data_IF_822459108928
#
_entry.id   IF_822459108928
#
_cell.length_a   1.000
_cell.length_b   1.000
_cell.length_c   1.000
_cell.angle_alpha   90.00
_cell.angle_beta   90.00
_cell.angle_gamma   90.00
#
_symmetry.space_group_name_H-M   'P 1'
#
loop_
_entity.id
_entity.type
_entity.pdbx_description
1 polymer ?
#
# COMPACT_ATOMS: atom_id res chain seq x y z
N UNK A 1 -11.74 21.83 -2.91
CA UNK A 1 -13.98 22.19 -2.09
C UNK A 1 -14.74 21.28 -2.56
N UNK A 2 -14.80 21.58 -3.77
CA UNK A 2 -16.11 20.62 -3.95
C UNK A 2 -16.88 19.19 -3.79
N UNK A 3 -15.70 18.56 -3.47
CA UNK A 3 -15.41 17.25 -2.90
C UNK A 3 -16.02 17.08 -1.39
N UNK A 4 -15.63 18.21 -0.65
CA UNK A 4 -15.98 18.27 0.95
C UNK A 4 -17.60 18.62 1.11
N UNK A 5 -18.46 19.62 0.39
CA UNK A 5 -19.63 19.60 0.41
C UNK A 5 -20.88 17.87 -0.27
N UNK A 6 -20.18 17.18 -0.61
CA UNK A 6 -20.91 16.11 -1.33
C UNK A 6 -20.80 14.99 -0.08
N UNK A 7 -19.61 14.83 0.82
CA UNK A 7 -19.26 14.32 2.24
C UNK A 7 -20.01 14.65 3.31
N UNK A 8 -20.39 15.64 3.34
CA UNK A 8 -20.91 16.28 4.74
C UNK A 8 -22.59 16.85 4.32
N UNK A 9 -23.26 16.43 3.08
CA UNK A 9 -24.62 15.91 3.17
C UNK A 9 -24.88 14.47 3.55
N UNK A 10 -24.23 13.67 2.97
CA UNK A 10 -24.75 12.65 3.24
C UNK A 10 -25.04 12.21 4.70
N UNK A 11 -24.02 12.47 5.48
CA UNK A 11 -24.14 12.33 6.58
C UNK A 11 -25.41 13.04 7.73
N UNK A 12 -25.58 13.73 7.19
CA UNK A 12 -26.67 14.66 7.89
C UNK A 12 -27.75 13.72 7.87
N UNK A 13 -28.29 13.42 6.58
CA UNK A 13 -29.41 12.77 5.99
C UNK A 13 -29.67 11.53 7.22
N UNK A 14 -28.77 11.12 7.29
CA UNK A 14 -28.82 9.51 8.13
C UNK A 14 -28.46 9.80 9.50
N UNK A 15 -28.37 11.13 10.13
CA UNK A 15 -28.78 11.10 11.57
C UNK A 15 -29.81 11.80 11.92
N UNK A 16 -30.83 12.26 10.94
CA UNK A 16 -32.32 12.96 11.31
C UNK A 16 -33.10 11.44 10.93
N UNK A 17 -32.99 10.20 10.54
CA UNK A 17 -33.92 8.99 10.50
C UNK A 17 -33.59 7.89 11.14
N UNK A 18 -32.39 8.29 12.35
CA UNK A 18 -31.95 7.22 13.40
C UNK A 18 -33.21 7.70 14.40
N UNK A 19 -33.87 8.96 14.78
CA UNK A 19 -34.63 9.04 16.02
C UNK A 19 -36.28 8.58 15.93
N UNK A 20 -36.45 8.02 15.25
CA UNK A 20 -37.75 7.13 15.25
C UNK A 20 -37.85 5.67 14.67
N UNK A 21 -37.28 5.16 15.59
CA UNK A 21 -37.28 3.60 15.69
C UNK A 21 -37.20 2.65 16.99
N UNK A 22 -38.15 3.30 18.01
CA UNK A 22 -38.33 2.57 19.13
C UNK A 22 -38.56 1.07 18.96
N UNK A 23 -37.66 0.20 18.60
CA UNK A 23 -37.93 -1.54 18.10
C UNK A 23 -37.05 -2.04 18.76
N UNK A 24 -36.92 -3.35 19.88
CA UNK A 24 -35.54 -3.83 19.91
C UNK A 24 -35.58 -4.91 18.94
N UNK A 25 -35.19 -4.91 17.55
CA UNK A 25 -34.53 -5.84 16.64
C UNK A 25 -33.26 -6.28 17.38
N UNK A 26 -33.30 -7.88 17.86
CA UNK A 26 -32.11 -8.69 17.55
C UNK A 26 -31.10 -8.42 16.78
N UNK A 27 -30.25 -7.52 16.74
CA UNK A 27 -28.83 -7.31 15.60
C UNK A 27 -28.94 -8.67 15.42
N UNK A 28 -28.85 -9.66 14.13
CA UNK A 28 -28.51 -10.67 14.11
C UNK A 28 -27.36 -10.73 13.87
N UNK A 29 -26.38 -11.88 14.48
CA UNK A 29 -24.40 -11.23 14.64
C UNK A 29 -24.43 -12.12 14.03
N UNK A 30 -23.59 -11.82 12.71
CA UNK A 30 -23.06 -12.16 11.25
C UNK A 30 -21.93 -12.78 11.93
N UNK A 31 -21.72 -14.07 11.80
CA UNK A 31 -20.21 -14.98 12.44
C UNK A 31 -20.52 -16.20 11.44
N UNK A 32 -19.09 -16.08 11.04
CA UNK A 32 -18.63 -17.24 10.12
C UNK A 32 -17.24 -17.91 10.52
N UNK A 33 -17.73 -19.38 10.65
CA UNK A 33 -16.68 -20.07 11.85
C UNK A 33 -16.46 -19.43 13.31
N UNK A 34 -15.17 -19.23 13.49
CA UNK A 34 -14.53 -18.67 14.82
C UNK A 34 -14.91 -16.99 14.64
N UNK A 35 -15.54 -16.61 13.75
CA UNK A 35 -15.13 -14.89 13.59
C UNK A 35 -16.52 -14.23 13.69
N UNK A 36 -16.75 -13.66 14.35
CA UNK A 36 -17.97 -13.14 14.76
C UNK A 36 -17.49 -11.16 14.01
N UNK A 37 -18.14 -11.28 12.88
CA UNK A 37 -18.36 -10.34 11.64
C UNK A 37 -18.88 -8.73 12.32
N UNK A 38 -18.07 -7.32 12.31
CA UNK A 38 -18.30 -6.16 12.98
C UNK A 38 -18.75 -5.46 11.73
N UNK A 39 -17.77 -4.35 12.05
CA UNK A 39 -18.38 -3.27 10.50
C UNK A 39 -17.55 -3.15 9.54
N UNK A 40 -18.01 -2.91 8.50
CA UNK A 40 -17.18 -2.97 7.38
C UNK A 40 -16.19 -1.95 7.01
N UNK A 41 -15.38 -2.16 6.63
CA UNK A 41 -13.76 -1.00 6.67
C UNK A 41 -13.73 -0.91 5.55
N UNK A 42 -14.23 -1.53 4.27
CA UNK A 42 -14.05 -0.94 2.79
C UNK A 42 -14.57 -1.80 1.83
N UNK A 43 -14.59 -0.95 0.76
CA UNK A 43 -15.36 -2.14 -0.58
C UNK A 43 -14.59 -1.79 -1.32
N UNK A 44 -13.80 -2.32 -2.29
CA UNK A 44 -13.00 -2.80 -2.99
C UNK A 44 -13.42 -3.59 -4.21
N UNK A 45 -12.86 -3.31 -5.10
CA UNK A 45 -13.26 -3.72 -7.08
C UNK A 45 -13.66 -5.32 -6.51
N UNK A 46 -12.71 -6.53 -5.83
CA UNK A 46 -12.61 -7.58 -5.69
C UNK A 46 -13.82 -8.29 -4.42
N UNK A 47 -13.74 -7.28 -3.61
CA UNK A 47 -15.35 -7.98 -2.61
C UNK A 47 -14.97 -6.49 -1.33
N UNK A 48 -15.66 -7.29 -0.60
CA UNK A 48 -16.52 -6.00 0.60
C UNK A 48 -15.22 -6.13 1.86
N UNK A 49 -14.49 -5.38 2.36
CA UNK A 49 -13.70 -6.10 3.62
C UNK A 49 -14.46 -5.48 5.17
N UNK A 50 -14.42 -6.39 5.62
CA UNK A 50 -15.21 -6.29 7.50
C UNK A 50 -13.95 -6.42 8.34
N UNK A 51 -14.45 -5.47 9.69
CA UNK A 51 -13.14 -5.99 11.06
C UNK A 51 -14.02 -7.28 11.58
N UNK A 52 -13.53 -8.04 12.10
CA UNK A 52 -14.07 -9.59 12.70
C UNK A 52 -13.17 -9.95 14.23
N UNK A 53 -13.85 -10.17 15.07
CA UNK A 53 -13.02 -10.79 16.44
C UNK A 53 -13.45 -12.23 16.32
N UNK A 54 -11.89 -12.41 17.00
CA UNK A 54 -11.99 -14.15 16.89
C UNK A 54 -12.84 -14.79 18.55
N UNK A 55 -13.86 -15.50 18.03
CA UNK A 55 -15.14 -15.77 19.49
C UNK A 55 -13.84 -16.37 20.65
N UNK A 56 -12.50 -17.34 20.27
CA UNK A 56 -12.32 -17.48 21.40
C UNK A 56 -11.34 -17.04 21.80
N UNK A 57 -10.07 -16.58 20.91
CA UNK A 57 -8.79 -15.80 21.39
C UNK A 57 -9.11 -14.03 21.55
N UNK A 58 -10.30 -13.68 21.15
CA UNK A 58 -10.50 -12.61 21.18
C UNK A 58 -9.91 -11.21 19.93
N UNK A 59 -8.71 -11.98 18.80
CA UNK A 59 -8.18 -10.99 18.21
C UNK A 59 -8.85 -10.86 17.36
N UNK A 60 -8.45 -8.92 17.39
CA UNK A 60 -9.12 -8.63 15.72
C UNK A 60 -8.33 -8.37 14.62
N UNK A 61 -8.99 -8.63 13.80
CA UNK A 61 -9.16 -9.50 11.93
C UNK A 61 -9.56 -8.56 10.63
N UNK A 62 -9.12 -8.20 9.83
CA UNK A 62 -9.94 -7.89 8.73
C UNK A 62 -10.30 -9.49 7.80
N UNK A 63 -11.45 -9.03 7.04
CA UNK A 63 -11.84 -9.65 6.37
C UNK A 63 -12.35 -9.69 5.29
N UNK A 64 -11.52 -10.19 3.80
CA UNK A 64 -11.94 -9.73 2.82
C UNK A 64 -13.09 -10.76 2.01
N UNK A 65 -14.07 -10.45 1.80
CA UNK A 65 -15.20 -11.51 1.52
C UNK A 65 -15.61 -11.34 -0.46
N UNK A 66 -15.09 -12.27 -0.69
CA UNK A 66 -15.06 -12.50 -2.15
C UNK A 66 -16.09 -13.31 -2.80
N UNK A 67 -17.19 -12.96 -3.64
CA UNK A 67 -18.04 -13.86 -4.01
C UNK A 67 -17.69 -14.45 -4.79
N UNK A 68 -17.88 -16.24 -5.22
CA UNK A 68 -17.85 -16.83 -6.37
C UNK A 68 -18.63 -16.54 -7.31
N UNK A 69 -19.66 -16.20 -7.71
CA UNK A 69 -20.54 -16.64 -8.38
C UNK A 69 -19.97 -14.61 -9.62
N UNK A 70 -19.31 -14.25 -8.73
CA UNK A 70 -18.42 -13.05 -9.23
C UNK A 70 -17.31 -13.03 -10.11
N UNK A 71 -16.80 -14.17 -9.78
CA UNK A 71 -15.53 -15.03 -10.24
C UNK A 71 -15.79 -16.02 -11.05
N UNK A 72 -16.74 -16.89 -11.44
CA UNK A 72 -16.75 -17.61 -12.62
C UNK A 72 -16.59 -17.08 -13.96
N UNK A 73 -16.49 -15.95 -14.26
CA UNK A 73 -16.43 -15.08 -15.45
C UNK A 73 -15.61 -14.31 -15.84
N UNK A 74 -14.28 -14.27 -14.89
CA UNK A 74 -13.30 -13.18 -15.40
C UNK A 74 -11.68 -13.28 -14.77
N UNK A 75 -10.83 -12.99 -15.71
CA UNK A 75 -9.39 -12.98 -14.84
C UNK A 75 -8.97 -12.28 -13.60
N UNK A 76 -9.82 -11.88 -12.96
CA UNK A 76 -10.35 -11.93 -11.38
C UNK A 76 -9.66 -13.21 -10.62
N UNK A 77 -10.68 -14.68 -10.55
CA UNK A 77 -9.75 -15.71 -9.88
C UNK A 77 -8.12 -16.25 -10.35
N UNK A 78 -7.45 -15.85 -11.41
CA UNK A 78 -6.42 -15.86 -10.87
C UNK A 78 -5.45 -14.49 -10.37
N UNK A 79 -6.24 -13.29 -10.29
CA UNK A 79 -5.55 -12.44 -9.19
C UNK A 79 -5.30 -12.79 -8.01
N UNK A 80 -6.90 -13.32 -7.52
CA UNK A 80 -7.23 -13.69 -6.13
C UNK A 80 -6.66 -15.16 -5.57
N UNK A 81 -6.53 -15.84 -6.40
CA UNK A 81 -5.52 -16.99 -6.14
C UNK A 81 -4.29 -16.83 -6.39
N UNK A 82 -3.50 -15.71 -6.99
CA UNK A 82 -2.10 -14.81 -6.96
C UNK A 82 -1.56 -14.05 -5.45
N UNK A 83 -2.87 -13.44 -5.23
CA UNK A 83 -2.81 -12.76 -3.85
C UNK A 83 -2.88 -13.48 -2.85
N UNK A 84 -3.55 -14.28 -2.27
CA UNK A 84 -3.54 -15.87 -1.89
C UNK A 84 -2.31 -16.29 -1.60
N UNK A 85 -1.46 -16.72 -2.71
CA UNK A 85 -0.52 -17.85 -2.84
C UNK A 85 0.53 -16.70 -2.41
N UNK A 86 1.07 -15.13 -2.77
CA UNK A 86 1.93 -14.55 -2.59
C UNK A 86 1.56 -14.33 -0.78
N UNK A 87 0.67 -13.72 -0.24
CA UNK A 87 0.29 -13.88 1.06
C UNK A 87 0.72 -14.73 2.49
N UNK A 88 0.62 -15.83 1.55
CA UNK A 88 0.79 -17.15 2.30
C UNK A 88 2.29 -17.22 2.86
N UNK A 89 3.21 -16.82 1.95
CA UNK A 89 4.60 -16.70 2.10
C UNK A 89 5.21 -15.78 2.68
N UNK A 90 4.71 -14.60 2.52
CA UNK A 90 4.75 -13.03 3.27
C UNK A 90 5.16 -13.46 4.88
N UNK A 91 6.38 -13.01 5.35
CA UNK A 91 6.58 -12.80 6.83
C UNK A 91 7.26 -11.78 7.13
N UNK A 92 6.61 -10.54 7.23
CA UNK A 92 7.79 -9.28 7.89
C UNK A 92 6.76 -8.27 8.15
N UNK A 93 7.51 -7.68 8.77
CA UNK A 93 6.89 -6.53 10.34
C UNK A 93 5.97 -5.70 9.46
N UNK A 94 6.81 -5.25 8.21
CA UNK A 94 6.17 -4.14 7.47
C UNK A 94 4.53 -4.70 6.39
N UNK A 95 4.51 -5.73 6.55
CA UNK A 95 3.67 -6.47 4.74
C UNK A 95 2.30 -7.23 5.91
N UNK A 96 1.17 -6.88 5.53
CA UNK A 96 -0.16 -7.50 6.55
C UNK A 96 0.07 -8.83 6.05
N UNK A 97 -0.12 -9.38 7.51
CA UNK A 97 -0.42 -11.21 7.74
C UNK A 97 -1.52 -11.49 7.58
N UNK A 98 -1.36 -12.63 6.19
CA UNK A 98 -2.47 -13.37 6.48
C UNK A 98 -2.21 -14.41 7.39
N UNK A 99 -3.96 -14.75 7.83
CA UNK A 99 -3.75 -15.45 9.18
C UNK A 99 -3.81 -17.13 8.29
N UNK A 100 -5.29 -17.04 7.44
CA UNK A 100 -6.28 -17.94 7.37
C UNK A 100 -6.95 -17.46 5.75
N UNK A 101 -7.26 -18.60 5.06
CA UNK A 101 -8.24 -18.59 4.10
C UNK A 101 -9.15 -19.49 4.32
N UNK A 102 -10.73 -19.17 4.71
CA UNK A 102 -11.79 -19.78 4.35
C UNK A 102 -12.63 -20.16 3.14
N UNK A 103 -12.68 -21.52 2.88
CA UNK A 103 -13.35 -21.53 1.58
C UNK A 103 -14.89 -21.96 1.55
N UNK A 104 -15.89 -21.65 0.98
CA UNK A 104 -17.25 -21.86 1.16
C UNK A 104 -17.94 -21.87 0.02
N UNK A 105 -18.98 -22.49 -0.09
CA UNK A 105 -19.64 -23.23 -1.70
C UNK A 105 -20.10 -21.70 -2.34
N UNK A 106 -19.70 -20.45 -1.31
CA UNK A 106 -20.57 -19.50 -2.16
C UNK A 106 -19.62 -18.09 -2.26
N UNK A 107 -18.74 -18.30 -0.76
CA UNK A 107 -17.76 -16.86 -1.08
C UNK A 107 -16.39 -17.83 -0.55
N UNK A 108 -15.28 -16.96 -0.94
CA UNK A 108 -13.76 -17.11 -0.21
C UNK A 108 -13.61 -16.04 0.52
N UNK A 109 -13.20 -16.25 1.84
CA UNK A 109 -12.99 -15.27 2.88
C UNK A 109 -11.28 -15.43 3.13
N UNK A 110 -10.55 -14.18 2.75
CA UNK A 110 -9.33 -13.80 3.30
C UNK A 110 -9.24 -13.29 4.72
N UNK A 111 -8.76 -14.10 5.51
CA UNK A 111 -8.38 -13.56 6.80
C UNK A 111 -6.91 -12.94 7.69
N UNK A 112 -7.04 -11.65 7.94
CA UNK A 112 -5.66 -10.80 7.41
C UNK A 112 -5.12 -10.10 9.19
N UNK A 113 -4.46 -9.65 9.61
CA UNK A 113 -4.09 -8.91 10.38
C UNK A 113 -5.12 -7.65 10.01
N UNK A 114 -5.38 -7.32 11.48
CA UNK A 114 -6.42 -5.82 11.45
C UNK A 114 -5.38 -4.86 11.73
N UNK A 115 -5.30 -3.81 11.40
CA UNK A 115 -4.64 -2.62 11.31
C UNK A 115 -5.24 -1.54 11.91
N UNK A 116 -5.26 -1.04 13.11
CA UNK A 116 -6.14 -0.16 13.46
C UNK A 116 -5.64 1.68 13.53
N UNK A 117 -5.04 2.33 13.23
CA UNK A 117 -4.46 3.87 13.40
C UNK A 117 -4.52 4.16 11.72
N UNK A 118 -5.51 3.33 10.87
CA UNK A 118 -5.86 4.39 9.63
C UNK A 118 -4.71 3.71 8.84
N UNK A 119 -4.44 4.53 7.81
CA UNK A 119 -3.58 4.70 6.63
C UNK A 119 -2.87 5.96 6.14
N UNK A 120 -1.85 6.03 5.62
CA UNK A 120 -0.93 6.78 5.18
C UNK A 120 -1.48 7.97 4.55
N UNK A 121 -2.61 7.96 3.75
CA UNK A 121 -3.37 8.95 3.54
C UNK A 121 -4.17 10.36 4.51
N UNK A 122 -4.33 9.26 5.87
CA UNK A 122 -5.75 9.80 6.52
C UNK A 122 -4.34 10.42 7.22
N UNK A 123 -2.94 10.15 7.59
CA UNK A 123 -2.11 11.14 7.74
C UNK A 123 -1.45 12.16 7.22
N UNK A 124 -1.86 11.98 6.45
CA UNK A 124 -1.03 12.92 5.00
C UNK A 124 -2.34 14.29 4.84
N UNK A 125 -3.76 13.67 5.09
CA UNK A 125 -4.44 14.68 5.31
C UNK A 125 -4.92 15.74 6.30
N UNK A 126 -4.87 14.95 7.67
CA UNK A 126 -4.92 15.15 8.88
C UNK A 126 -3.54 16.25 9.37
N UNK A 127 -2.48 16.20 9.00
CA UNK A 127 -0.94 16.49 9.21
C UNK A 127 -0.92 17.68 8.11
N UNK A 128 -1.07 17.38 6.76
CA UNK A 128 -0.39 18.31 5.99
C UNK A 128 0.51 17.48 5.79
N UNK A 129 1.47 18.56 5.57
CA UNK A 129 3.38 17.98 5.68
C UNK A 129 3.82 17.78 6.73
N UNK A 130 4.66 16.26 6.58
CA UNK A 130 5.44 16.24 8.01
C UNK A 130 7.01 16.50 7.68
N UNK A 131 7.40 16.56 8.67
CA UNK A 131 8.79 17.00 9.17
C UNK A 131 9.96 16.15 8.15
N UNK A 132 10.84 16.03 7.89
CA UNK A 132 12.00 15.18 7.49
C UNK A 132 12.28 14.13 8.26
N UNK A 133 12.44 13.54 9.30
CA UNK A 133 12.44 13.03 10.56
C UNK A 133 11.17 12.06 10.35
N UNK A 134 9.72 12.74 10.14
CA UNK A 134 8.63 11.66 10.23
C UNK A 134 8.76 11.06 9.32
N UNK A 135 9.16 11.97 7.85
CA UNK A 135 8.76 11.22 6.73
C UNK A 135 9.80 10.25 7.07
N UNK A 136 10.81 10.78 6.61
CA UNK A 136 11.89 9.32 6.58
C UNK A 136 11.72 8.03 7.27
N UNK A 137 11.22 8.33 8.81
CA UNK A 137 10.50 6.87 9.22
C UNK A 137 9.70 6.20 8.71
N UNK A 138 8.66 7.01 8.61
CA UNK A 138 7.80 6.12 7.69
C UNK A 138 8.56 5.22 6.24
N UNK A 139 8.92 6.07 5.40
CA UNK A 139 9.86 5.79 4.45
C UNK A 139 10.83 4.62 4.35
N UNK A 140 11.50 5.01 5.64
CA UNK A 140 12.42 3.48 5.72
C UNK A 140 11.48 1.98 5.75
N UNK A 141 10.48 2.20 7.00
CA UNK A 141 9.54 1.10 6.61
C UNK A 141 8.74 0.92 5.44
N UNK A 142 8.48 1.39 4.75
CA UNK A 142 7.97 1.26 3.29
C UNK A 142 9.27 0.37 2.44
N UNK A 143 10.16 1.20 2.55
CA UNK A 143 11.68 0.94 1.58
C UNK A 143 12.15 -1.18 2.10
N UNK A 144 11.69 -0.92 3.68
CA UNK A 144 11.77 -2.32 3.89
C UNK A 144 11.19 -3.40 3.59
N UNK A 145 9.93 -3.05 3.41
CA UNK A 145 8.61 -3.41 3.19
C UNK A 145 8.62 -4.19 1.71
N UNK A 146 8.86 -3.14 0.55
CA UNK A 146 8.75 -3.43 -0.43
C UNK A 146 10.03 -4.56 -0.63
N UNK A 147 11.51 -3.79 -0.49
CA UNK A 147 12.59 -4.85 -0.92
C UNK A 147 12.34 -6.13 0.01
N UNK A 148 11.81 -6.51 0.85
CA UNK A 148 11.30 -8.05 1.17
C UNK A 148 10.41 -8.16 0.09
N UNK A 149 9.34 -7.99 -1.07
CA UNK A 149 8.78 -8.02 -2.16
C UNK A 149 9.39 -8.16 -2.84
N UNK A 150 10.32 -7.15 -3.31
CA UNK A 150 11.90 -7.34 -4.31
C UNK A 150 12.38 -8.61 -4.11
N UNK A 151 12.84 -8.90 -3.37
CA UNK A 151 13.71 -10.23 -3.01
C UNK A 151 12.86 -11.38 -3.29
N UNK A 152 11.34 -11.73 -2.60
CA UNK A 152 10.49 -12.64 -3.26
C UNK A 152 10.34 -12.59 -4.42
N UNK A 153 10.76 -11.64 -5.39
CA UNK A 153 10.80 -11.96 -7.12
C UNK A 153 8.67 -11.22 -6.84
N UNK A 154 8.44 -10.58 -6.27
CA UNK A 154 6.84 -9.64 -6.21
C UNK A 154 7.08 -8.20 -6.56
N UNK A 155 6.88 -7.79 -7.48
CA UNK A 155 6.03 -5.98 -7.70
C UNK A 155 4.90 -5.79 -6.83
N UNK A 156 4.98 -5.08 -6.42
CA UNK A 156 3.61 -4.63 -5.88
C UNK A 156 2.49 -4.28 -6.77
N UNK A 157 3.00 -2.66 -7.48
CA UNK A 157 2.38 -2.21 -8.66
C UNK A 157 1.13 -1.41 -8.13
N UNK A 158 0.80 -0.93 -7.41
CA UNK A 158 -0.05 0.08 -6.52
C UNK A 158 0.36 0.20 -5.12
N UNK A 159 1.23 0.46 -5.40
CA UNK A 159 2.05 1.49 -3.93
C UNK A 159 1.07 2.53 -3.74
N UNK A 160 0.66 3.29 -2.96
CA UNK A 160 -0.57 4.32 -2.69
C UNK A 160 -0.50 4.75 -1.17
N UNK A 161 -0.95 5.64 -0.24
CA UNK A 161 -0.75 6.23 0.94
C UNK A 161 -2.10 4.94 1.35
N UNK A 162 -2.83 4.91 0.50
CA UNK A 162 -4.22 4.22 0.98
C UNK A 162 -4.02 2.78 1.21
N UNK A 163 -3.02 2.30 0.93
CA UNK A 163 -2.46 0.63 0.79
C UNK A 163 -1.25 0.65 2.01
N UNK A 164 -1.30 1.82 2.56
CA UNK A 164 -0.31 1.46 3.49
C UNK A 164 -0.55 1.76 5.21
N UNK A 165 -0.78 0.81 5.27
CA UNK A 165 -1.69 0.88 6.50
C UNK A 165 -0.67 1.47 8.10
N UNK A 166 -1.41 2.22 8.91
CA UNK A 166 -0.46 2.59 9.82
C UNK A 166 -1.26 1.94 11.76
N UNK A 167 -0.37 1.33 12.11
CA UNK A 167 -0.40 0.86 13.42
C UNK A 167 -0.80 1.42 14.82
N UNK A 168 -1.54 1.25 15.79
CA UNK A 168 -0.97 2.17 16.72
C UNK A 168 0.63 2.50 17.59
N UNK A 169 1.40 1.89 16.89
CA UNK A 169 2.92 1.66 17.52
C UNK A 169 3.76 2.90 16.27
N UNK A 170 2.29 3.17 14.95
CA UNK A 170 3.55 4.36 13.89
C UNK A 170 4.09 3.00 13.27
N UNK A 171 3.59 1.56 13.31
CA UNK A 171 5.07 0.59 12.26
C UNK A 171 3.60 0.51 11.17
N UNK A 172 3.95 0.95 9.98
CA UNK A 172 3.32 0.39 8.83
C UNK A 172 3.24 -1.08 8.33
N UNK A 173 2.27 -1.30 7.53
CA UNK A 173 1.79 -2.52 6.93
C UNK A 173 1.41 -2.09 5.93
N UNK A 174 2.05 -2.45 4.54
CA UNK A 174 1.55 -2.55 3.00
C UNK A 174 0.41 -3.75 3.10
N UNK A 175 -0.77 -3.47 2.28
CA UNK A 175 -1.62 -4.10 2.32
C UNK A 175 -1.92 -3.81 0.87
N UNK A 176 -3.10 -4.57 -0.01
CA UNK A 176 -3.67 -5.03 -1.11
C UNK A 176 -2.83 -5.34 -1.85
N UNK A 177 -2.10 -6.79 -2.32
CA UNK A 177 -1.46 -7.21 -2.83
C UNK A 177 -2.47 -7.63 -4.25
N UNK A 178 -3.56 -7.29 -4.51
CA UNK A 178 -4.25 -7.67 -5.82
C UNK A 178 -4.07 -7.24 -7.30
N UNK A 179 -3.17 -6.13 -6.99
CA UNK A 179 -2.51 -5.95 -8.30
C UNK A 179 -1.05 -6.48 -8.55
N UNK A 180 -0.34 -7.02 -7.44
CA UNK A 180 0.94 -7.40 -7.25
C UNK A 180 1.03 -8.62 -8.83
N UNK A 181 2.12 -8.73 -8.76
CA UNK A 181 2.60 -9.89 -9.71
C UNK A 181 3.68 -10.55 -9.67
N UNK A 182 3.80 -11.69 -9.85
CA UNK A 182 5.51 -12.43 -10.21
C UNK A 182 6.05 -12.26 -10.78
N UNK A 183 7.51 -11.63 -10.49
CA UNK A 183 8.58 -10.89 -11.51
C UNK A 183 9.42 -12.52 -12.11
N UNK A 184 9.89 -12.55 -13.10
CA UNK A 184 10.13 -13.39 -14.03
C UNK A 184 11.23 -13.55 -14.72
N UNK A 185 12.42 -14.21 -14.26
CA UNK A 185 13.46 -13.62 -15.75
C UNK A 185 13.16 -13.88 -16.65
N UNK A 186 13.75 -13.00 -17.99
CA UNK A 186 13.27 -12.48 -19.49
C UNK A 186 11.70 -12.19 -19.89
N UNK A 187 11.32 -12.19 -18.51
CA UNK A 187 9.95 -12.19 -18.90
C UNK A 187 8.95 -10.35 -18.47
N UNK A 188 8.94 -9.53 -19.14
CA UNK A 188 8.44 -7.94 -18.67
C UNK A 188 6.68 -8.27 -18.68
N UNK A 189 6.51 -7.50 -17.86
CA UNK A 189 5.05 -6.79 -17.56
C UNK A 189 4.16 -5.69 -18.39
N UNK A 190 2.97 -5.82 -18.75
CA UNK A 190 2.08 -4.80 -20.05
C UNK A 190 1.31 -4.64 -19.19
N UNK A 191 1.03 -4.80 -18.53
CA UNK A 191 -0.57 -4.03 -17.46
C UNK A 191 -0.24 -3.09 -17.17
N UNK A 192 -1.54 -1.66 -17.86
CA UNK A 192 -1.54 -0.92 -16.89
C UNK A 192 -2.37 -0.74 -15.70
N UNK A 193 -1.77 -0.80 -15.14
CA UNK A 193 -2.78 -0.71 -13.44
C UNK A 193 -2.11 0.29 -12.05
N UNK A 194 -2.86 0.31 -11.41
CA UNK A 194 -2.58 0.97 -10.15
C UNK A 194 -3.17 2.34 -10.18
N UNK A 195 -3.01 3.53 -9.35
CA UNK A 195 -4.03 4.86 -9.36
C UNK A 195 -2.98 5.51 -10.19
N UNK A 196 -3.83 6.15 -10.81
CA UNK A 196 -2.78 7.15 -12.20
C UNK A 196 -1.70 7.90 -11.30
N UNK A 197 -2.37 8.91 -10.56
CA UNK A 197 -1.26 9.89 -9.86
C UNK A 197 0.26 9.03 -9.68
N UNK A 198 0.05 7.62 -9.33
CA UNK A 198 1.38 6.59 -8.61
C UNK A 198 1.98 6.22 -9.72
N UNK A 199 1.39 6.01 -10.97
CA UNK A 199 1.88 4.98 -12.17
C UNK A 199 2.69 5.94 -12.46
N UNK A 200 3.97 5.12 -12.92
CA UNK A 200 5.19 4.90 -13.81
C UNK A 200 5.08 5.47 -15.16
N UNK A 201 6.09 6.53 -15.76
CA UNK A 201 5.56 6.84 -16.83
C UNK A 201 5.59 5.40 -18.18
N UNK A 202 6.20 4.50 -17.92
CA UNK A 202 6.26 3.36 -18.87
C UNK A 202 4.87 2.09 -18.36
N UNK A 203 4.32 2.69 -17.41
CA UNK A 203 2.74 2.06 -17.25
C UNK A 203 1.54 2.77 -17.58
N UNK A 204 1.65 4.07 -17.39
CA UNK A 204 0.57 4.37 -18.52
C UNK A 204 1.13 4.97 -19.95
N UNK A 205 2.60 4.57 -20.23
CA UNK A 205 2.55 4.17 -21.69
C UNK A 205 2.08 3.22 -22.18
N UNK A 206 1.94 1.77 -21.76
CA UNK A 206 2.05 0.50 -21.82
C UNK A 206 2.85 -0.37 -22.63
N UNK A 207 4.28 0.14 -21.46
CA UNK A 207 5.52 -0.33 -22.32
C UNK A 207 5.72 -1.27 -21.45
N UNK A 208 6.67 -2.53 -21.64
CA UNK A 208 7.11 -3.36 -20.85
C UNK A 208 8.15 -3.09 -20.20
N UNK A 209 7.95 -3.75 -18.35
CA UNK A 209 8.36 -3.42 -17.17
C UNK A 209 8.63 -4.38 -16.56
N UNK A 210 10.07 -4.61 -15.28
CA UNK A 210 10.68 -5.72 -15.08
C UNK A 210 9.09 -5.52 -13.53
N UNK A 211 9.42 -4.55 -12.72
CA UNK A 211 8.39 -4.44 -11.93
C UNK A 211 9.16 -3.34 -10.63
N UNK A 212 10.00 -3.45 -10.11
CA UNK A 212 10.93 -3.02 -9.58
C UNK A 212 10.87 -1.42 -9.29
N UNK A 213 11.31 -1.01 -10.69
CA UNK A 213 11.42 0.20 -11.51
C UNK A 213 9.70 0.76 -10.89
N UNK A 214 8.80 0.44 -10.92
CA UNK A 214 7.92 0.93 -10.79
C UNK A 214 6.97 1.01 -9.38
N UNK A 215 7.74 0.07 -8.55
CA UNK A 215 7.31 0.53 -7.18
C UNK A 215 8.37 1.75 -6.88
N UNK A 216 9.38 1.63 -7.21
CA UNK A 216 10.64 2.97 -7.13
C UNK A 216 9.74 4.27 -7.24
N UNK A 217 9.05 4.44 -8.50
CA UNK A 217 8.44 5.93 -8.61
C UNK A 217 7.22 6.12 -7.62
N UNK A 218 6.13 5.04 -7.55
CA UNK A 218 5.20 4.63 -6.84
C UNK A 218 5.90 5.72 -5.29
N UNK A 219 6.96 4.87 -4.62
CA UNK A 219 7.32 5.37 -3.59
C UNK A 219 7.89 6.93 -3.13
N UNK A 220 8.55 7.26 -4.67
CA UNK A 220 8.80 8.20 -4.92
C UNK A 220 8.30 9.38 -4.71
N UNK A 221 6.72 9.46 -5.58
CA UNK A 221 5.57 9.89 -5.08
C UNK A 221 4.83 10.07 -3.91
N UNK A 222 4.71 9.10 -3.65
CA UNK A 222 4.92 8.54 -1.39
C UNK A 222 5.50 9.51 -1.06
N UNK A 223 6.82 9.65 -0.84
CA UNK A 223 7.85 10.78 0.09
C UNK A 223 7.46 12.16 -1.05
N UNK A 224 7.72 12.41 -2.09
CA UNK A 224 7.03 13.68 -2.20
C UNK A 224 5.39 14.51 -1.28
N UNK A 225 4.35 13.32 -1.44
CA UNK A 225 3.51 13.59 -0.50
C UNK A 225 3.53 13.64 0.38
N UNK A 226 4.50 12.85 1.19
CA UNK A 226 4.50 12.74 2.89
C UNK A 226 5.50 14.09 3.11
N UNK A 227 6.51 14.88 2.31
CA UNK A 227 7.25 16.02 2.48
C UNK A 227 6.18 17.12 1.90
N UNK A 228 5.95 17.43 1.08
CA UNK A 228 4.68 18.47 0.85
C UNK A 228 3.19 18.95 1.38
N UNK A 229 2.71 17.13 1.63
CA UNK A 229 1.36 17.58 2.21
C UNK A 229 0.26 17.64 0.99
N UNK A 230 0.78 17.56 -0.78
CA UNK A 230 0.04 17.46 -1.89
C UNK A 230 1.05 16.56 -3.26
N UNK A 231 -0.17 16.21 -3.91
CA UNK A 231 0.80 15.37 -5.37
C UNK A 231 1.79 16.20 -6.00
N UNK A 232 3.20 15.41 -6.61
CA UNK A 232 3.67 15.65 -7.38
C UNK A 232 3.34 16.12 -9.39
N UNK A 233 2.00 15.15 -9.16
CA UNK A 233 1.07 14.94 -10.49
C UNK A 233 0.02 14.86 -9.98
N UNK A 234 -0.47 16.00 -10.26
CA UNK A 234 -2.56 15.94 -10.43
C UNK A 234 -3.04 17.15 -10.76
N UNK A 235 -3.46 16.36 -12.12
CA UNK A 235 -4.43 17.24 -13.02
C UNK A 235 -5.75 16.93 -13.14
N UNK A 236 -7.02 17.77 -13.36
CA UNK A 236 -8.64 17.32 -13.29
C UNK A 236 -8.49 16.04 -14.79
N UNK A 237 -8.23 16.64 -15.90
CA UNK A 237 -7.57 16.08 -17.03
C UNK A 237 -6.89 15.04 -16.78
N UNK A 238 -6.70 13.75 -17.58
CA UNK A 238 -6.22 12.47 -17.37
C UNK A 238 -5.39 12.77 -18.45
N UNK A 239 -5.39 13.02 -19.70
CA UNK A 239 -4.08 13.45 -20.44
C UNK A 239 -2.93 14.22 -20.52
N UNK A 240 -3.55 15.54 -19.54
CA UNK A 240 -2.40 16.67 -18.82
C UNK A 240 -2.26 15.52 -17.82
N UNK A 241 -2.38 14.73 -16.53
CA UNK A 241 -1.64 14.22 -15.66
C UNK A 241 -0.92 13.48 -16.34
N UNK A 242 -1.13 12.57 -17.28
CA UNK A 242 -0.16 12.13 -18.35
C UNK A 242 1.09 12.38 -18.96
N UNK A 243 0.64 13.61 -19.33
CA UNK A 243 1.66 14.71 -20.15
C UNK A 243 3.04 14.55 -18.65
N UNK A 244 1.79 15.15 -17.39
CA UNK A 244 3.21 15.96 -16.60
C UNK A 244 3.87 14.26 -16.27
N UNK A 245 2.99 13.04 -15.76
CA UNK A 245 4.32 11.99 -15.85
C UNK A 245 5.23 11.88 -16.60
N UNK A 246 5.14 11.50 -17.59
CA UNK A 246 6.12 11.58 -18.78
C UNK A 246 7.14 11.95 -18.85
N UNK A 247 6.74 13.22 -18.46
CA UNK A 247 7.85 14.48 -18.77
C UNK A 247 8.59 14.73 -17.38
N UNK A 248 7.74 14.05 -16.26
CA UNK A 248 8.21 14.25 -14.77
C UNK A 248 8.40 15.92 -14.45
N UNK A 249 7.04 16.56 -15.01
CA UNK A 249 6.96 17.73 -14.52
C UNK A 249 6.28 18.14 -13.41
N UNK A 250 7.35 18.38 -12.37
CA UNK A 250 6.58 18.76 -11.14
C UNK A 250 7.40 19.85 -10.37
N UNK A 251 7.19 20.87 -9.78
CA UNK A 251 7.96 21.93 -9.29
C UNK A 251 8.10 21.49 -7.63
N UNK A 252 9.89 21.13 -7.93
CA UNK A 252 10.41 20.62 -6.20
C UNK A 252 10.16 21.82 -5.54
N UNK A 253 9.71 21.57 -4.12
CA UNK A 253 9.43 22.86 -2.81
C UNK A 253 10.60 23.43 -2.41
N UNK A 254 11.18 24.29 -2.22
CA UNK A 254 12.40 25.43 -1.97
C UNK A 254 12.72 24.87 -0.47
N UNK A 255 11.62 24.44 0.42
CA UNK A 255 11.50 24.02 1.47
C UNK A 255 12.19 22.61 1.56
N UNK A 256 12.23 21.56 1.10
CA UNK A 256 13.01 20.69 0.70
C UNK A 256 14.46 20.82 1.24
N UNK A 257 14.86 20.27 2.00
CA UNK A 257 16.47 19.95 1.65
C UNK A 257 17.25 19.17 0.77
N UNK A 258 17.98 19.47 0.58
CA UNK A 258 18.96 19.48 -0.64
C UNK A 258 19.04 18.07 -1.23
N UNK A 259 19.34 17.47 0.22
CA UNK A 259 18.95 15.58 0.29
C UNK A 259 17.94 15.03 -0.10
N UNK A 260 16.65 15.09 0.21
CA UNK A 260 15.23 15.02 0.23
C UNK A 260 15.27 15.62 -1.58
N UNK A 261 15.64 16.69 -1.98
CA UNK A 261 15.54 17.06 -3.18
C UNK A 261 16.30 15.78 -4.63
N UNK A 262 17.42 15.43 -3.97
CA UNK A 262 18.06 14.35 -4.55
C UNK A 262 17.59 13.02 -4.72
N UNK A 263 16.91 12.35 -3.60
CA UNK A 263 17.00 11.79 -3.51
C UNK A 263 15.37 11.76 -4.48
N UNK A 264 14.52 12.35 -4.43
CA UNK A 264 12.84 12.59 -5.48
C UNK A 264 13.39 12.62 -6.36
N UNK A 265 14.48 13.28 -7.21
CA UNK A 265 14.94 13.16 -8.47
C UNK A 265 14.80 12.34 -8.71
N UNK A 266 15.94 11.00 -8.08
CA UNK A 266 16.48 10.16 -8.31
C UNK A 266 15.62 9.12 -8.97
N UNK A 267 14.30 8.97 -7.76
CA UNK A 267 13.28 8.48 -7.79
C UNK A 267 12.20 8.44 -8.80
N UNK A 268 11.72 9.82 -9.17
CA UNK A 268 11.08 10.68 -10.30
C UNK A 268 12.05 10.27 -11.44
N UNK A 269 13.11 9.53 -12.07
CA UNK A 269 13.50 9.74 -13.19
C UNK A 269 12.66 8.57 -14.46
N UNK A 270 11.99 9.35 -15.42
CA UNK A 270 11.40 9.14 -16.46
C UNK A 270 12.28 7.73 -17.37
N UNK A 271 13.31 8.40 -17.24
CA UNK A 271 14.47 7.07 -17.74
C UNK A 271 14.48 5.83 -17.02
N UNK A 272 13.98 4.74 -16.85
CA UNK A 272 14.02 3.70 -16.13
C UNK A 272 15.69 3.49 -15.73
N UNK A 273 16.38 3.19 -16.79
CA UNK A 273 18.00 2.87 -16.59
C UNK A 273 18.41 3.96 -15.68
N UNK A 274 18.39 5.27 -15.56
CA UNK A 274 18.68 5.80 -14.61
C UNK A 274 17.87 6.24 -13.54
N UNK A 275 16.84 5.41 -13.41
CA UNK A 275 16.21 5.48 -12.05
C UNK A 275 16.81 4.79 -10.64
N UNK A 276 16.75 5.30 -9.93
CA UNK A 276 17.68 5.15 -8.70
C UNK A 276 16.65 3.74 -8.27
N UNK A 277 17.72 2.36 -7.53
CA UNK A 277 17.47 1.50 -7.65
C UNK A 277 17.08 1.04 -5.80
N UNK A 278 16.11 0.19 -5.68
CA UNK A 278 16.10 0.33 -4.19
C UNK A 278 17.66 0.15 -3.07
N UNK A 279 18.48 -1.15 -3.81
CA UNK A 279 19.32 -1.35 -2.46
C UNK A 279 20.24 0.29 -3.00
N UNK A 280 20.13 1.14 -3.77
CA UNK A 280 21.34 2.30 -3.72
C UNK A 280 19.75 3.34 -2.69
N UNK A 281 19.14 3.42 -2.89
CA UNK A 281 17.77 4.30 -2.20
C UNK A 281 17.89 4.26 -0.62
N UNK A 282 18.08 2.93 0.10
CA UNK A 282 18.58 2.60 1.43
C UNK A 282 19.96 2.86 1.56
N UNK A 283 21.04 3.20 0.93
CA UNK A 283 22.15 3.66 1.15
C UNK A 283 21.98 5.18 1.18
N UNK A 284 21.29 6.07 0.70
CA UNK A 284 20.81 7.28 0.33
C UNK A 284 21.41 8.42 1.43
N UNK A 285 22.17 9.12 1.80
CA UNK A 285 22.34 9.56 3.26
C UNK A 285 20.97 10.38 3.55
N UNK A 286 20.09 10.89 2.87
CA UNK A 286 19.22 10.94 3.24
C UNK A 286 18.09 10.16 3.79
N UNK A 287 18.19 8.91 3.45
CA UNK A 287 17.33 7.89 4.40
C UNK A 287 18.52 7.34 5.93
N UNK A 288 19.90 7.54 5.70
CA UNK A 288 21.00 7.16 6.49
C UNK A 288 20.97 7.87 7.64
N UNK A 289 20.38 9.30 7.05
CA UNK A 289 20.42 10.22 8.04
C UNK A 289 20.04 10.04 9.94
N UNK A 290 20.69 9.99 11.06
CA UNK A 290 20.17 9.86 12.25
C UNK A 290 19.91 8.29 12.23
N UNK A 291 20.33 7.60 11.72
CA UNK A 291 20.74 5.92 12.23
C UNK A 291 21.78 5.87 12.59
N UNK A 292 21.74 5.47 14.39
CA UNK A 292 22.71 5.43 15.00
C UNK A 292 23.71 4.27 14.54
N UNK A 293 24.73 4.58 14.51
CA UNK A 293 26.34 3.97 13.62
C UNK A 293 25.68 2.59 14.34
N UNK A 294 25.09 2.12 15.30
CA UNK A 294 25.33 0.33 16.28
C UNK A 294 24.12 0.18 15.39
N UNK A 295 23.30 0.42 15.09
CA UNK A 295 22.15 -0.36 13.69
C UNK A 295 22.65 -0.33 12.31
N UNK A 296 23.50 0.77 11.94
CA UNK A 296 24.01 0.74 10.76
C UNK A 296 24.92 -0.62 10.75
N UNK A 297 26.35 -1.02 11.71
CA UNK A 297 27.04 -2.25 11.71
C UNK A 297 25.86 -3.49 11.67
N UNK A 298 24.84 -3.52 13.00
CA UNK A 298 24.08 -4.71 12.75
C UNK A 298 23.41 -4.87 11.48
N UNK A 299 23.16 -3.94 10.75
CA UNK A 299 22.15 -4.13 9.72
C UNK A 299 23.16 -4.37 8.35
N UNK A 300 24.60 -4.24 8.70
CA UNK A 300 25.90 -4.42 7.63
C UNK A 300 26.06 -5.83 7.69
N UNK A 301 26.18 -6.43 8.95
CA UNK A 301 26.75 -7.63 9.14
C UNK A 301 25.23 -8.85 9.16
N UNK A 302 24.22 -8.27 9.03
CA UNK A 302 22.84 -9.22 9.04
C UNK A 302 22.89 -9.31 7.27
N UNK A 303 23.07 -8.33 6.60
CA UNK A 303 23.48 -8.40 5.10
C UNK A 303 24.50 -9.48 4.89
N UNK A 304 25.63 -9.45 5.79
CA UNK A 304 26.56 -10.22 5.10
C UNK A 304 26.34 -11.76 4.92
N UNK A 305 25.46 -11.90 6.29
CA UNK A 305 24.86 -13.52 6.97
C UNK A 305 24.00 -13.80 5.80
N UNK A 306 22.76 -13.13 4.81
CA UNK A 306 22.24 -13.49 3.98
C UNK A 306 22.78 -13.71 2.66
N UNK A 307 23.81 -13.25 2.60
CA UNK A 307 24.83 -12.98 1.22
C UNK A 307 25.42 -14.48 1.51
N UNK A 308 26.25 -14.94 2.69
CA UNK A 308 27.48 -15.82 3.17
C UNK A 308 26.50 -17.71 2.94
N UNK A 309 25.14 -17.50 3.18
CA UNK A 309 24.51 -18.56 3.23
C UNK A 309 25.03 -19.49 3.91
N UNK A 310 25.11 -18.71 5.44
CA UNK A 310 25.19 -19.76 6.53
C UNK A 310 24.56 -19.69 7.53
N UNK A 311 23.44 -20.53 7.66
CA UNK A 311 22.40 -20.54 8.54
C UNK A 311 23.49 -21.59 9.28
N UNK A 312 23.32 -21.21 10.80
CA UNK A 312 23.79 -22.10 11.93
C UNK A 312 22.31 -23.14 12.21
#
# INVERSE_FOLDING_TARGET
MQQQTLYQNENNINSQQQQQAGGRSGKQILKIEHYILNQTLGVGATGKVRRAKHDTTGLNVAIKIINKKKMKYSKMNAKIKREIRLLRYFTHQNIVRLYEVLDTNTDIFVVTEYISGGDLFDVIAQRGRLSEPDARHYLRQIITGVEYCHQNLVAHRDLKPENILIDETNTIKIADFGLSNLMKDGKYLKTSCGSPNYAAPEVISGKLYCGTEVDTWSVGVILFALLAGYLPFDEEVIPALFKKIREADYVMPDFFSPQAKDLINRMLQPDVSKRIKFNEIRLHPWIRQEIPFYIEIFNLLNNKRLASGLTQ
#
